data_IF_284347040741
#
_entry.id   IF_284347040741
#
_cell.length_a   1.000
_cell.length_b   1.000
_cell.length_c   1.000
_cell.angle_alpha   90.00
_cell.angle_beta   90.00
_cell.angle_gamma   90.00
#
_symmetry.space_group_name_H-M   'P 1'
#
loop_
_entity.id
_entity.type
_entity.pdbx_description
1 polymer ?
#
# COMPACT_ATOMS: atom_id res chain seq x y z
N UNK A 1 -33.70 -31.73 -5.52
CA UNK A 1 -33.02 -30.70 -4.63
C UNK A 1 -31.29 -30.63 -4.61
N UNK A 2 -30.78 -30.09 -5.31
CA UNK A 2 -29.53 -29.83 -5.94
C UNK A 2 -29.12 -28.47 -4.94
N UNK A 3 -28.32 -28.81 -3.62
CA UNK A 3 -27.89 -27.46 -2.75
C UNK A 3 -26.87 -26.78 -3.54
N UNK A 4 -27.06 -25.68 -4.09
CA UNK A 4 -26.60 -24.18 -4.38
C UNK A 4 -25.53 -24.10 -3.74
N UNK A 5 -24.52 -24.14 -3.52
CA UNK A 5 -23.08 -23.98 -2.78
C UNK A 5 -23.21 -22.53 -2.75
N UNK A 6 -23.68 -21.76 -2.07
CA UNK A 6 -22.94 -20.17 -1.91
C UNK A 6 -21.79 -20.34 -2.00
N UNK A 7 -20.57 -19.97 -2.82
CA UNK A 7 -19.28 -19.53 -2.15
C UNK A 7 -19.42 -18.27 -2.49
N UNK A 8 -19.47 -17.67 -1.41
CA UNK A 8 -19.13 -16.32 -0.87
C UNK A 8 -17.61 -16.30 -0.35
N UNK A 9 -16.82 -16.00 -1.25
CA UNK A 9 -15.26 -15.87 -1.41
C UNK A 9 -15.49 -14.36 -1.60
N UNK A 10 -15.82 -13.48 -0.33
CA UNK A 10 -15.52 -11.76 -0.27
C UNK A 10 -13.98 -11.78 -0.01
N UNK A 11 -13.33 -11.89 -1.16
CA UNK A 11 -12.04 -11.19 -1.21
C UNK A 11 -11.97 -9.73 -0.68
N UNK A 12 -11.59 -9.79 0.85
CA UNK A 12 -11.69 -8.26 1.26
C UNK A 12 -11.63 -7.24 0.16
N UNK A 13 -12.04 -7.21 -0.33
CA UNK A 13 -12.49 -5.43 -1.34
C UNK A 13 -13.05 -4.44 -1.12
N UNK A 14 -13.00 -3.49 -0.26
CA UNK A 14 -13.66 -2.18 -0.23
C UNK A 14 -13.41 -1.11 -1.68
N UNK A 15 -14.90 -1.06 -1.85
CA UNK A 15 -14.82 -0.05 -3.21
C UNK A 15 -16.14 0.88 -2.57
N UNK A 16 -15.61 1.90 -2.51
CA UNK A 16 -16.17 3.44 -2.14
C UNK A 16 -16.62 4.66 -3.77
N UNK A 17 -18.01 5.11 -3.02
CA UNK A 17 -18.40 5.91 -4.02
C UNK A 17 -19.33 7.01 -3.28
N UNK A 18 -18.88 8.51 -3.38
CA UNK A 18 -19.38 9.57 -2.58
C UNK A 18 -20.73 9.86 -3.26
N UNK A 19 -21.90 9.03 -1.91
CA UNK A 19 -23.10 9.33 -2.35
C UNK A 19 -23.47 8.27 -2.79
N UNK A 20 -23.08 6.79 -3.33
CA UNK A 20 -23.09 5.46 -3.35
C UNK A 20 -23.70 4.67 -2.47
N UNK A 21 -24.67 4.02 -2.87
CA UNK A 21 -25.33 2.84 -1.85
C UNK A 21 -24.68 1.34 -1.94
N UNK A 22 -24.83 0.41 -1.41
CA UNK A 22 -24.72 -0.69 -1.28
C UNK A 22 -25.23 -1.82 -2.62
N UNK A 23 -26.33 -0.81 -2.58
CA UNK A 23 -27.23 -1.35 -4.31
C UNK A 23 -26.78 -0.84 -5.33
N UNK A 24 -26.25 0.20 -5.59
CA UNK A 24 -25.22 0.79 -6.41
C UNK A 24 -23.89 -0.21 -6.38
N UNK A 25 -22.82 -0.48 -5.76
CA UNK A 25 -22.02 -1.26 -5.89
C UNK A 25 -22.15 -2.53 -6.10
N UNK A 26 -22.76 -3.47 -6.01
CA UNK A 26 -24.09 -4.90 -6.15
C UNK A 26 -24.12 -4.23 -7.79
N UNK A 27 -24.43 -3.51 -8.70
CA UNK A 27 -25.07 -3.42 -9.64
C UNK A 27 -23.40 -3.09 -10.43
N UNK A 28 -22.85 -2.79 -10.15
CA UNK A 28 -21.61 -1.76 -10.85
C UNK A 28 -20.62 -3.18 -10.71
N UNK A 29 -20.48 -4.13 -9.70
CA UNK A 29 -19.89 -5.03 -9.41
C UNK A 29 -20.33 -6.00 -10.86
N UNK A 30 -21.72 -6.21 -10.95
CA UNK A 30 -22.22 -7.06 -11.98
C UNK A 30 -21.67 -6.80 -13.45
N UNK A 31 -21.81 -5.65 -13.51
CA UNK A 31 -21.63 -4.86 -14.61
C UNK A 31 -19.95 -5.16 -15.18
N UNK A 32 -19.01 -4.89 -14.03
CA UNK A 32 -17.55 -5.10 -14.16
C UNK A 32 -17.28 -6.72 -14.21
N UNK A 33 -17.98 -7.70 -13.83
CA UNK A 33 -18.14 -8.74 -13.72
C UNK A 33 -17.53 -9.76 -14.82
N UNK A 34 -17.95 -9.29 -16.15
CA UNK A 34 -17.72 -9.72 -17.45
C UNK A 34 -16.30 -9.31 -17.96
N UNK A 35 -15.30 -8.48 -17.16
CA UNK A 35 -13.79 -8.18 -17.21
C UNK A 35 -12.89 -9.60 -17.46
N UNK A 36 -13.19 -10.40 -17.07
CA UNK A 36 -12.72 -11.57 -17.31
C UNK A 36 -11.42 -11.87 -16.06
N UNK A 37 -11.27 -10.29 -15.52
CA UNK A 37 -10.23 -10.80 -14.38
C UNK A 37 -10.43 -9.96 -13.51
N UNK A 38 -9.54 -10.08 -11.97
CA UNK A 38 -10.34 -9.14 -10.99
C UNK A 38 -9.36 -8.10 -11.11
N UNK A 39 -8.32 -7.42 -12.00
CA UNK A 39 -7.57 -6.34 -12.12
C UNK A 39 -8.71 -6.09 -13.43
N UNK A 40 -8.91 -6.39 -14.19
CA UNK A 40 -10.07 -5.58 -14.98
C UNK A 40 -11.40 -5.33 -14.76
N UNK A 41 -11.52 -6.14 -13.51
CA UNK A 41 -13.07 -5.52 -12.71
C UNK A 41 -12.70 -4.20 -12.21
N UNK A 42 -11.79 -4.34 -11.13
CA UNK A 42 -10.88 -3.31 -10.70
C UNK A 42 -11.25 -1.67 -11.46
N UNK A 43 -10.77 -2.47 -12.73
CA UNK A 43 -10.76 -0.70 -13.05
C UNK A 43 -11.70 -0.45 -14.13
N UNK A 44 -12.88 -1.75 -14.14
CA UNK A 44 -13.96 -1.01 -14.52
C UNK A 44 -14.87 0.01 -13.53
N UNK A 45 -14.23 -0.46 -12.31
CA UNK A 45 -14.83 -0.09 -11.18
C UNK A 45 -14.19 1.35 -10.80
N UNK A 46 -12.77 1.05 -11.43
CA UNK A 46 -12.55 3.04 -11.08
C UNK A 46 -12.66 3.88 -12.42
N UNK A 47 -13.36 3.24 -13.40
CA UNK A 47 -14.00 3.48 -14.54
C UNK A 47 -15.44 4.62 -14.61
N UNK A 48 -15.82 3.80 -13.54
CA UNK A 48 -17.50 4.13 -12.91
C UNK A 48 -16.96 4.84 -11.98
N UNK A 49 -16.04 5.34 -11.45
CA UNK A 49 -15.91 6.31 -10.51
C UNK A 49 -16.02 5.90 -9.06
N UNK A 50 -15.69 4.18 -8.41
CA UNK A 50 -15.39 3.64 -7.54
C UNK A 50 -14.08 4.25 -7.50
N UNK A 51 -13.58 3.94 -5.88
CA UNK A 51 -12.42 3.68 -4.93
C UNK A 51 -12.75 2.28 -4.73
N UNK A 52 -11.67 1.98 -5.35
CA UNK A 52 -11.63 0.08 -4.90
C UNK A 52 -10.06 -0.07 -4.34
N UNK A 53 -10.43 -0.50 -2.99
CA UNK A 53 -9.12 -0.84 -2.04
C UNK A 53 -9.02 -2.05 -1.67
N UNK A 54 -8.16 -2.87 -1.90
CA UNK A 54 -7.77 -4.18 -1.29
C UNK A 54 -7.19 -4.32 -0.17
N UNK A 55 -7.74 -5.01 1.14
CA UNK A 55 -7.88 -4.53 2.45
C UNK A 55 -6.61 -5.23 3.10
N UNK A 56 -6.19 -6.53 2.22
CA UNK A 56 -5.26 -7.56 2.27
C UNK A 56 -4.20 -7.62 3.13
N UNK A 57 -3.92 -6.01 3.06
CA UNK A 57 -2.16 -5.77 3.34
C UNK A 57 -2.62 -4.40 4.18
N UNK A 58 -3.42 -3.34 4.02
CA UNK A 58 -3.68 -1.95 4.50
C UNK A 58 -4.19 -2.10 6.13
N UNK A 59 -4.99 -3.13 6.40
CA UNK A 59 -5.28 -3.32 7.26
C UNK A 59 -4.97 -3.72 8.57
N UNK A 60 -4.02 -5.13 8.40
CA UNK A 60 -2.76 -5.45 9.05
C UNK A 60 -1.55 -4.75 9.84
N UNK A 61 -1.53 -3.69 9.31
CA UNK A 61 -0.18 -2.66 9.82
C UNK A 61 -0.81 -1.02 10.12
N UNK A 62 -0.54 -1.07 11.12
CA UNK A 62 -0.81 0.54 11.54
C UNK A 62 0.50 1.32 10.98
N UNK A 63 -0.11 2.79 9.99
CA UNK A 63 1.01 3.75 9.66
C UNK A 63 1.22 5.45 10.48
N UNK A 64 2.51 5.11 10.62
CA UNK A 64 2.95 5.79 11.67
C UNK A 64 3.27 7.30 11.07
N UNK A 65 1.89 8.49 10.92
CA UNK A 65 2.88 9.69 10.51
C UNK A 65 3.06 10.25 10.92
N UNK A 66 4.58 10.45 10.74
CA UNK A 66 5.48 11.61 11.42
C UNK A 66 4.93 13.14 10.77
N UNK A 67 4.63 13.72 11.32
CA UNK A 67 4.09 15.04 11.51
C UNK A 67 5.44 16.03 11.49
N UNK A 68 6.06 16.49 10.95
CA UNK A 68 7.29 17.76 10.81
C UNK A 68 5.94 18.71 11.49
N UNK A 69 6.54 19.24 13.01
CA UNK A 69 5.84 20.05 13.78
C UNK A 69 4.75 19.91 14.47
N UNK A 70 4.17 19.61 15.41
CA UNK A 70 3.13 20.10 16.58
C UNK A 70 3.53 20.90 17.20
N UNK A 71 4.37 21.34 17.44
CA UNK A 71 4.90 22.36 18.33
C UNK A 71 5.50 23.85 17.77
N UNK A 72 4.32 24.31 16.51
CA UNK A 72 4.35 25.31 16.16
C UNK A 72 3.79 26.34 15.55
N UNK A 73 2.40 26.26 15.96
CA UNK A 73 1.16 26.87 15.97
C UNK A 73 0.61 28.29 14.76
N UNK A 74 1.93 28.47 14.43
CA UNK A 74 2.53 29.97 13.91
C UNK A 74 3.07 29.93 12.16
N UNK A 75 3.25 28.85 11.58
CA UNK A 75 3.17 28.44 10.41
C UNK A 75 2.44 28.78 9.46
N UNK A 76 1.39 29.61 9.52
CA UNK A 76 0.64 29.79 8.14
C UNK A 76 0.87 31.37 8.07
N UNK A 77 1.76 31.38 7.06
CA UNK A 77 1.86 32.90 6.19
C UNK A 77 2.74 32.24 4.65
N UNK A 78 1.25 32.32 3.77
CA UNK A 78 1.70 32.65 2.48
C UNK A 78 2.43 32.28 1.57
N UNK A 79 2.83 32.44 0.19
CA UNK A 79 2.95 32.15 -1.21
C UNK A 79 4.17 33.09 -1.58
N UNK A 80 5.25 33.03 -2.11
CA UNK A 80 6.49 34.15 -3.33
C UNK A 80 7.43 34.64 -2.16
N UNK A 81 8.39 34.33 -2.62
CA UNK A 81 9.47 35.51 -2.68
C UNK A 81 11.09 35.24 -2.50
N UNK A 82 11.57 35.07 -4.00
CA UNK A 82 13.06 34.84 -3.93
C UNK A 82 13.66 36.09 -3.74
N UNK A 83 14.42 36.26 -3.02
CA UNK A 83 15.44 36.92 -3.73
C UNK A 83 17.19 35.89 -3.55
N UNK A 84 17.97 36.10 -4.07
CA UNK A 84 19.09 36.67 -4.02
C UNK A 84 20.52 35.57 -3.05
N UNK A 85 21.26 34.87 -3.95
CA UNK A 85 22.50 34.40 -3.89
C UNK A 85 23.90 35.93 -4.28
N UNK A 86 24.27 35.95 -3.14
CA UNK A 86 25.84 36.70 -3.78
C UNK A 86 26.84 36.08 -4.33
N UNK A 87 27.31 36.67 -5.38
CA UNK A 87 28.30 36.46 -6.14
C UNK A 87 29.47 36.44 -5.34
N UNK A 88 30.41 35.19 -5.72
CA UNK A 88 31.71 36.01 -5.82
C UNK A 88 32.31 35.47 -7.08
N UNK A 89 32.87 36.11 -8.30
CA UNK A 89 33.10 35.64 -9.53
C UNK A 89 34.88 34.86 -9.82
N UNK A 90 34.97 33.98 -10.56
CA UNK A 90 35.72 34.42 -11.38
C UNK A 90 35.36 33.69 -12.79
N UNK A 91 35.81 34.49 -14.31
CA UNK A 91 35.63 34.35 -15.37
C UNK A 91 37.34 34.20 -16.01
N UNK A 92 37.53 34.16 -17.70
CA UNK A 92 36.59 34.15 -18.25
C UNK A 92 36.71 33.15 -19.42
N UNK A 93 35.82 32.35 -20.22
CA UNK A 93 35.93 32.38 -21.71
C UNK A 93 36.53 32.36 -23.02
N UNK A 94 36.78 31.84 -24.20
CA UNK A 94 35.83 31.88 -24.46
C UNK A 94 35.42 30.52 -26.29
N UNK A 95 34.23 30.42 -26.82
CA UNK A 95 34.69 30.28 -28.70
C UNK A 95 34.24 28.77 -28.46
N UNK A 96 33.70 28.00 -29.73
CA UNK A 96 32.45 28.63 -30.20
C UNK A 96 32.00 27.51 -31.40
N UNK A 97 30.70 27.50 -31.73
CA UNK A 97 29.95 27.35 -33.06
C UNK A 97 29.86 26.17 -33.10
N UNK A 98 28.89 25.00 -33.14
CA UNK A 98 27.43 25.20 -33.98
C UNK A 98 27.85 24.14 -35.59
N UNK A 99 26.60 23.55 -35.13
CA UNK A 99 25.98 22.80 -36.74
C UNK A 99 25.24 21.52 -36.38
N UNK A 100 23.75 21.72 -36.48
CA UNK A 100 22.95 22.04 -37.33
C UNK A 100 22.81 20.14 -37.91
N UNK A 101 21.24 19.78 -38.38
CA UNK A 101 20.36 20.06 -38.62
C UNK A 101 19.29 19.10 -38.94
N UNK A 102 17.99 19.61 -38.64
CA UNK A 102 17.02 18.30 -39.48
C UNK A 102 16.59 17.47 -39.45
N UNK A 103 15.35 16.45 -38.43
CA UNK A 103 13.87 17.10 -38.71
C UNK A 103 13.73 15.61 -39.66
N UNK A 104 12.46 15.14 -38.60
CA UNK A 104 11.05 14.12 -39.32
C UNK A 104 10.80 13.04 -37.88
N UNK A 105 9.86 12.65 -37.67
CA UNK A 105 8.96 12.28 -36.87
C UNK A 105 8.75 10.85 -37.16
N UNK A 106 8.86 10.04 -36.00
CA UNK A 106 8.07 8.82 -35.82
C UNK A 106 7.72 8.42 -34.33
N UNK A 107 6.51 8.46 -34.16
CA UNK A 107 5.82 7.82 -33.46
C UNK A 107 5.87 6.38 -33.26
N UNK A 108 6.77 6.10 -32.09
CA UNK A 108 6.90 4.44 -31.27
C UNK A 108 6.86 4.68 -30.01
N UNK A 109 5.78 4.50 -29.49
CA UNK A 109 5.49 4.30 -28.33
C UNK A 109 6.38 2.87 -27.62
N UNK A 110 7.23 2.63 -26.87
CA UNK A 110 7.74 1.07 -26.48
C UNK A 110 6.33 0.44 -25.96
N UNK A 111 5.52 -0.61 -26.68
CA UNK A 111 4.69 -1.34 -25.86
C UNK A 111 5.85 -2.46 -24.84
N UNK A 112 5.24 -1.47 -23.48
CA UNK A 112 5.48 -2.31 -22.27
C UNK A 112 4.84 -3.61 -22.07
N UNK A 113 5.72 -4.96 -22.22
CA UNK A 113 5.00 -5.81 -22.05
C UNK A 113 3.45 -6.31 -20.98
N UNK A 114 2.83 -6.62 -20.73
CA UNK A 114 1.87 -6.35 -19.66
C UNK A 114 2.29 -7.23 -18.61
N UNK A 115 2.41 -6.07 -17.32
CA UNK A 115 3.02 -6.32 -16.48
C UNK A 115 1.88 -7.48 -15.62
N UNK A 116 2.60 -8.92 -15.59
CA UNK A 116 1.38 -10.17 -15.06
C UNK A 116 0.97 -8.95 -13.39
N UNK A 117 -0.73 -9.42 -13.30
CA UNK A 117 -0.93 -9.04 -11.79
C UNK A 117 -0.16 -9.10 -10.46
N UNK A 118 0.31 -8.76 -9.76
CA UNK A 118 1.03 -9.17 -8.22
C UNK A 118 0.13 -10.39 -8.43
N UNK A 119 0.94 -11.43 -7.42
CA UNK A 119 0.27 -12.84 -6.86
C UNK A 119 -0.92 -12.03 -5.89
N UNK A 120 -1.89 -12.67 -5.28
CA UNK A 120 -2.62 -12.89 -3.94
C UNK A 120 -2.00 -12.86 -3.18
N UNK A 121 -1.69 -12.14 -2.02
CA UNK A 121 -0.72 -12.50 -0.68
C UNK A 121 -1.25 -13.36 -0.29
N UNK A 122 -0.19 -14.41 0.27
CA UNK A 122 0.38 -15.56 0.51
C UNK A 122 0.11 -15.32 2.04
N UNK A 123 -0.50 -16.35 3.38
CA UNK A 123 -0.49 -16.28 4.53
C UNK A 123 1.66 -16.67 5.01
N UNK A 124 2.10 -16.43 4.06
CA UNK A 124 3.43 -17.11 4.42
C UNK A 124 4.13 -15.56 3.87
N UNK A 125 3.78 -14.75 3.86
CA UNK A 125 4.27 -13.18 2.89
C UNK A 125 5.15 -12.73 4.57
N UNK A 126 6.17 -12.32 3.94
CA UNK A 126 7.29 -12.15 5.26
C UNK A 126 7.37 -10.55 5.21
N UNK A 127 7.27 -10.20 6.66
CA UNK A 127 7.35 -8.75 7.05
C UNK A 127 8.09 -8.02 8.14
N UNK A 128 8.76 -7.56 8.03
CA UNK A 128 9.59 -7.24 9.16
C UNK A 128 9.03 -5.92 9.91
N UNK A 129 8.36 -6.69 11.23
CA UNK A 129 7.83 -5.10 11.62
C UNK A 129 9.01 -4.90 13.13
N UNK A 130 8.71 -3.60 13.17
CA UNK A 130 9.84 -2.67 13.82
C UNK A 130 9.29 -2.69 15.57
N UNK A 131 7.98 -2.68 15.82
CA UNK A 131 7.43 -2.98 16.85
C UNK A 131 5.53 -3.02 16.86
N UNK A 132 5.36 -3.71 18.24
CA UNK A 132 4.23 -3.99 18.75
C UNK A 132 3.49 -3.72 19.63
N UNK A 133 2.08 -3.19 19.47
CA UNK A 133 1.82 -2.58 20.70
C UNK A 133 -0.10 -2.94 20.76
N UNK A 134 -0.35 -3.20 22.56
CA UNK A 134 -1.83 -3.25 22.57
C UNK A 134 -1.69 -2.70 23.82
N UNK A 135 -3.05 -1.82 23.96
CA UNK A 135 -3.23 -1.17 25.16
C UNK A 135 -3.58 -2.02 26.52
N UNK A 136 -2.64 -1.72 27.16
CA UNK A 136 -2.74 -2.11 28.85
C UNK A 136 -1.95 -3.64 28.73
N UNK A 137 -1.54 -3.67 27.85
CA UNK A 137 -0.51 -5.51 27.18
C UNK A 137 0.80 -5.10 27.21
N UNK A 138 1.84 -5.49 28.16
CA UNK A 138 3.49 -5.75 28.57
C UNK A 138 3.64 -6.95 27.29
N UNK A 139 4.84 -7.01 28.24
CA UNK A 139 6.33 -7.75 27.05
C UNK A 139 5.78 -9.22 27.19
N UNK A 140 5.44 -9.55 28.22
CA UNK A 140 4.87 -10.87 28.69
C UNK A 140 3.39 -10.88 27.94
N UNK A 141 2.94 -10.15 28.16
CA UNK A 141 1.14 -10.27 27.05
C UNK A 141 1.77 -10.87 25.97
N UNK A 142 2.46 -9.94 25.09
CA UNK A 142 3.47 -10.42 23.65
C UNK A 142 3.63 -11.87 23.50
N UNK A 143 4.87 -11.96 24.66
CA UNK A 143 5.63 -13.18 24.67
C UNK A 143 4.66 -14.24 24.56
N UNK A 144 3.51 -14.69 25.46
CA UNK A 144 2.54 -15.47 25.52
C UNK A 144 1.44 -15.33 24.40
N UNK A 145 1.27 -14.23 23.70
CA UNK A 145 0.32 -14.16 22.50
C UNK A 145 0.87 -15.16 21.30
N UNK A 146 2.33 -14.84 21.01
CA UNK A 146 3.00 -14.81 19.97
C UNK A 146 3.08 -16.56 20.32
N UNK A 147 3.62 -16.83 21.27
CA UNK A 147 3.21 -18.41 21.66
C UNK A 147 1.95 -19.06 21.22
N UNK A 148 0.74 -18.60 22.07
CA UNK A 148 -0.08 -18.81 20.80
C UNK A 148 -0.42 -18.93 19.69
N UNK A 149 0.05 -18.13 18.95
CA UNK A 149 -0.03 -17.91 17.68
C UNK A 149 0.58 -19.00 16.73
N UNK A 150 1.76 -19.03 17.23
CA UNK A 150 2.50 -19.98 16.64
C UNK A 150 1.84 -21.48 17.40
N UNK A 151 1.71 -21.99 17.92
CA UNK A 151 1.04 -23.04 18.55
C UNK A 151 -0.47 -23.18 17.59
N UNK A 152 -1.09 -22.12 17.33
CA UNK A 152 -1.98 -22.18 16.38
C UNK A 152 -2.00 -22.45 14.66
N UNK A 153 -1.26 -21.86 14.52
CA UNK A 153 -0.54 -21.48 13.11
C UNK A 153 0.67 -22.77 12.50
N UNK A 154 1.05 -23.26 13.72
CA UNK A 154 2.44 -24.29 13.62
C UNK A 154 3.46 -23.45 13.12
N UNK A 155 4.84 -23.81 12.81
CA UNK A 155 6.33 -23.70 13.20
C UNK A 155 6.55 -22.88 11.90
N UNK A 156 5.73 -23.40 10.25
CA UNK A 156 6.06 -22.56 9.46
C UNK A 156 5.79 -20.96 9.59
N UNK A 157 4.98 -20.67 10.91
CA UNK A 157 4.65 -19.01 11.25
C UNK A 157 5.73 -18.50 12.32
N UNK A 158 6.24 -19.21 12.82
CA UNK A 158 7.39 -19.00 13.29
C UNK A 158 8.19 -17.54 13.35
N UNK A 159 7.70 -16.14 14.08
CA UNK A 159 8.69 -15.43 13.78
C UNK A 159 10.45 -15.69 14.03
N UNK A 160 10.98 -14.50 13.04
CA UNK A 160 12.22 -14.87 13.36
C UNK A 160 12.56 -13.56 14.41
N UNK A 161 13.11 -13.98 15.56
CA UNK A 161 13.67 -12.64 16.25
C UNK A 161 14.80 -12.19 15.95
N UNK A 162 15.56 -12.42 15.27
CA UNK A 162 17.15 -11.71 15.03
C UNK A 162 17.46 -10.94 14.21
N UNK A 163 16.00 -11.14 12.84
CA UNK A 163 15.57 -9.97 11.86
C UNK A 163 13.82 -9.28 11.67
N UNK A 164 13.26 -9.51 13.37
CA UNK A 164 12.06 -9.27 13.36
C UNK A 164 11.23 -9.43 12.67
N UNK A 165 11.34 -10.82 11.42
CA UNK A 165 10.67 -11.20 10.72
C UNK A 165 9.31 -12.27 11.05
N UNK A 166 7.98 -11.74 10.68
CA UNK A 166 6.94 -12.58 10.84
C UNK A 166 6.23 -13.01 9.65
N UNK A 167 5.50 -13.69 9.17
CA UNK A 167 4.33 -13.98 8.42
C UNK A 167 3.19 -13.46 8.58
N UNK A 168 2.49 -13.37 6.92
CA UNK A 168 1.15 -12.41 7.33
C UNK A 168 0.34 -13.12 8.08
N UNK A 169 0.18 -14.56 7.98
CA UNK A 169 -0.37 -14.88 8.92
C UNK A 169 -0.19 -15.08 10.56
N UNK A 170 0.89 -15.05 11.00
CA UNK A 170 1.28 -14.46 11.80
C UNK A 170 0.51 -13.20 12.88
N UNK A 171 0.63 -12.24 11.52
CA UNK A 171 -0.04 -10.82 11.48
C UNK A 171 -1.37 -10.58 12.34
N UNK A 172 -2.01 -11.83 11.36
CA UNK A 172 -3.16 -11.65 11.50
C UNK A 172 -4.30 -12.37 12.74
N UNK A 173 -2.98 -13.70 12.69
CA UNK A 173 -3.34 -14.01 14.31
C UNK A 173 -3.19 -13.27 15.79
N UNK A 174 -2.49 -12.35 15.70
CA UNK A 174 -1.42 -11.16 16.85
C UNK A 174 -2.79 -9.84 16.58
N UNK A 175 -3.52 -9.54 15.32
CA UNK A 175 -3.83 -9.04 15.61
C UNK A 175 -5.81 -9.35 16.23
N UNK A 176 -6.10 -10.35 15.34
CA UNK A 176 -7.22 -10.99 16.15
C UNK A 176 -6.98 -11.10 17.84
N UNK A 177 -5.91 -11.14 18.48
CA UNK A 177 -5.84 -10.93 19.86
C UNK A 177 -5.76 -9.50 20.46
N UNK A 178 -5.67 -8.32 19.59
CA UNK A 178 -5.96 -7.41 19.60
C UNK A 178 -4.25 -6.16 19.40
N UNK A 179 -3.72 -6.72 18.91
CA UNK A 179 -1.99 -6.41 18.62
C UNK A 179 -2.30 -5.89 17.67
N UNK A 180 -1.58 -4.45 17.40
CA UNK A 180 -1.07 -3.55 15.92
C UNK A 180 0.39 -3.85 16.06
N UNK A 181 0.71 -4.09 14.47
CA UNK A 181 2.28 -3.70 14.11
C UNK A 181 2.15 -2.50 13.39
N UNK A 182 3.77 -2.11 13.82
CA UNK A 182 4.47 -1.29 12.85
C UNK A 182 5.37 -2.02 12.07
N UNK A 183 5.51 -1.67 10.73
CA UNK A 183 6.17 -2.66 9.49
C UNK A 183 7.33 -1.65 9.74
N UNK A 184 8.39 -1.90 9.39
CA UNK A 184 9.72 -0.90 9.25
C UNK A 184 9.67 -0.68 7.46
N UNK A 185 9.69 0.88 7.63
CA UNK A 185 9.94 1.67 6.24
C UNK A 185 11.08 1.48 6.39
N UNK A 186 11.70 1.29 4.88
CA UNK A 186 13.05 1.52 4.30
C UNK A 186 13.19 2.86 4.34
N UNK A 187 14.13 3.21 4.77
CA UNK A 187 14.23 4.75 4.91
C UNK A 187 15.34 5.12 3.69
#
# INVERSE_FOLDING_TARGET
MVMLALLVSGCGELSYKRGASTQDLEAAKKSCQSAGSEKAAERCLEDQGWTVKKLDDVDLFATAGVSPDNRNPSAFITPEFVPVVPAQSAAPAPSAVAAAAAAGPATDKPVVPPVSPPPPSSPLDVYTISSWWKMGADREALAADTLDCVATLGPAHKPNETTQQVTRGFVVCMHAKGWKALRAVAG
#
